data_IF_544337022340
#
_entry.id   IF_544337022340
#
_cell.length_a   1.000
_cell.length_b   1.000
_cell.length_c   1.000
_cell.angle_alpha   90.00
_cell.angle_beta   90.00
_cell.angle_gamma   90.00
#
_symmetry.space_group_name_H-M   'P 1'
#
loop_
_entity.id
_entity.type
_entity.pdbx_description
1 polymer ?
#
# COMPACT_ATOMS: atom_id res chain seq x y z
N UNK A 1 -3.05 -18.89 -1.12
CA UNK A 1 -3.77 -18.47 -0.33
C UNK A 1 -4.95 -19.11 0.13
N UNK A 2 -5.73 -19.42 -0.67
CA UNK A 2 -7.00 -20.41 0.08
C UNK A 2 -6.63 -21.44 0.73
N UNK A 3 -5.19 -22.42 1.26
CA UNK A 3 -5.27 -23.10 1.65
C UNK A 3 -4.79 -22.46 3.54
N UNK A 4 -3.72 -21.26 3.08
CA UNK A 4 -3.12 -20.94 4.42
C UNK A 4 -4.48 -20.15 5.06
N UNK A 5 -5.64 -19.47 3.96
CA UNK A 5 -6.62 -19.05 4.72
C UNK A 5 -7.54 -19.88 5.42
N UNK A 6 -7.51 -21.19 5.00
CA UNK A 6 -8.74 -22.42 5.56
C UNK A 6 -8.08 -23.00 6.79
N UNK A 7 -7.10 -22.74 7.14
CA UNK A 7 -5.80 -23.11 8.04
C UNK A 7 -5.88 -22.11 9.46
N UNK A 8 -6.35 -20.86 8.95
CA UNK A 8 -6.26 -19.81 9.91
C UNK A 8 -4.70 -19.20 9.80
N UNK A 9 -4.08 -19.44 8.88
CA UNK A 9 -2.48 -18.59 9.06
C UNK A 9 -2.45 -17.59 8.56
N UNK A 10 -3.75 -17.50 7.52
CA UNK A 10 -3.63 -15.85 6.58
C UNK A 10 -4.62 -14.65 7.26
N UNK A 11 -4.16 -13.62 7.89
CA UNK A 11 -4.72 -12.63 7.63
C UNK A 11 -5.22 -11.24 6.93
N UNK A 12 -4.06 -11.54 5.71
CA UNK A 12 -4.19 -10.26 4.85
C UNK A 12 -3.74 -11.09 3.45
N UNK A 13 -3.44 -10.77 2.30
CA UNK A 13 -3.37 -10.87 1.13
C UNK A 13 -2.40 -9.95 0.12
N UNK A 14 -1.76 -10.91 -0.46
CA UNK A 14 -1.25 -9.24 -1.47
C UNK A 14 -2.21 -9.43 -2.83
N UNK A 15 -2.11 -8.34 -3.14
CA UNK A 15 -3.36 -8.27 -4.22
C UNK A 15 -2.72 -6.66 -4.64
N UNK A 16 -1.49 -6.62 -5.55
CA UNK A 16 -1.61 -5.23 -5.82
C UNK A 16 -1.94 -4.62 -7.25
N UNK A 17 -2.48 -3.81 -7.25
CA UNK A 17 -4.09 -3.15 -7.98
C UNK A 17 -3.04 -2.13 -9.13
N UNK A 18 -2.27 -3.19 -10.24
CA UNK A 18 -1.90 -2.83 -11.04
C UNK A 18 -0.60 -3.08 -11.33
N UNK A 19 -0.36 -2.95 -12.71
CA UNK A 19 1.53 -3.07 -13.74
C UNK A 19 1.95 -1.69 -13.59
N UNK A 20 3.32 -2.00 -13.97
CA UNK A 20 4.50 -1.15 -14.00
C UNK A 20 5.38 -1.23 -14.20
N UNK A 21 6.52 -0.69 -14.69
CA UNK A 21 7.95 -0.88 -15.37
C UNK A 21 8.87 -0.80 -13.69
N UNK A 22 9.13 -1.99 -13.65
CA UNK A 22 10.37 -2.32 -12.88
C UNK A 22 11.91 -1.95 -13.56
N UNK A 23 12.03 -0.65 -13.21
CA UNK A 23 14.02 -0.16 -13.90
C UNK A 23 14.38 0.62 -12.53
N UNK A 24 16.15 0.09 -12.46
CA UNK A 24 16.36 1.24 -11.73
C UNK A 24 17.27 2.20 -12.60
N UNK A 25 17.48 3.64 -11.87
CA UNK A 25 17.85 4.79 -12.55
C UNK A 25 19.14 4.33 -12.92
N UNK A 26 20.06 3.78 -12.44
CA UNK A 26 21.38 3.08 -12.53
C UNK A 26 21.98 2.17 -13.46
N UNK A 27 20.27 1.29 -14.12
CA UNK A 27 20.04 0.70 -14.99
C UNK A 27 19.36 1.14 -16.47
N UNK A 28 18.95 1.90 -16.28
CA UNK A 28 18.09 2.82 -17.29
C UNK A 28 18.47 2.97 -18.47
N UNK A 29 20.06 3.16 -18.96
CA UNK A 29 20.45 2.68 -20.10
C UNK A 29 20.77 1.94 -20.72
N UNK A 30 20.62 0.80 -20.11
CA UNK A 30 20.46 -0.96 -20.39
C UNK A 30 19.31 -1.22 -21.63
N UNK A 31 18.82 -1.18 -22.45
CA UNK A 31 17.54 -1.93 -22.94
C UNK A 31 17.66 -3.19 -22.16
N UNK A 32 18.07 -4.27 -22.00
CA UNK A 32 17.98 -5.33 -21.48
C UNK A 32 17.59 -5.45 -19.82
N UNK A 33 17.61 -4.39 -19.42
CA UNK A 33 17.51 -4.04 -17.76
C UNK A 33 15.80 -4.10 -17.57
N UNK A 34 15.59 -4.00 -16.50
CA UNK A 34 14.08 -4.21 -16.16
C UNK A 34 13.16 -5.41 -16.10
N UNK A 35 12.06 -4.97 -15.71
CA UNK A 35 11.27 -6.08 -16.12
C UNK A 35 9.48 -5.45 -15.80
N UNK A 36 8.31 -5.92 -16.58
CA UNK A 36 7.03 -5.62 -15.92
C UNK A 36 6.83 -6.04 -15.54
N UNK A 37 6.60 -5.35 -14.38
CA UNK A 37 5.69 -6.15 -13.01
C UNK A 37 4.08 -6.06 -13.53
N UNK A 38 3.81 -7.29 -13.49
CA UNK A 38 2.67 -7.41 -14.20
C UNK A 38 1.34 -7.97 -13.47
N UNK A 39 0.38 -7.32 -13.29
CA UNK A 39 -0.95 -7.72 -12.31
C UNK A 39 -2.26 -7.04 -13.36
N UNK A 40 -2.29 -8.00 -14.29
CA UNK A 40 -3.70 -7.98 -15.24
C UNK A 40 -4.98 -8.22 -14.25
N UNK A 41 -5.91 -7.22 -14.50
CA UNK A 41 -6.99 -7.03 -14.31
C UNK A 41 -8.10 -8.22 -13.92
N UNK A 42 -8.09 -9.54 -14.88
CA UNK A 42 -8.24 -10.56 -14.23
C UNK A 42 -7.67 -11.23 -12.53
N UNK A 43 -6.66 -11.30 -12.58
CA UNK A 43 -5.85 -11.75 -11.73
C UNK A 43 -5.87 -11.10 -10.02
N UNK A 44 -6.00 -9.40 -10.21
CA UNK A 44 -6.90 -8.99 -9.06
C UNK A 44 -8.25 -8.99 -8.76
N UNK A 45 -8.71 -9.36 -9.65
CA UNK A 45 -10.28 -9.14 -9.51
C UNK A 45 -10.36 -10.81 -8.98
N UNK A 46 -9.38 -11.92 -9.04
CA UNK A 46 -9.54 -13.18 -8.27
C UNK A 46 -8.76 -12.90 -7.07
N UNK A 47 -8.02 -12.23 -6.92
CA UNK A 47 -7.23 -11.68 -5.62
C UNK A 47 -8.54 -11.34 -4.88
N UNK A 48 -8.88 -10.03 -4.82
CA UNK A 48 -10.35 -9.94 -4.24
C UNK A 48 -11.31 -10.68 -3.97
N UNK A 49 -11.49 -11.54 -5.40
CA UNK A 49 -12.59 -12.60 -4.79
C UNK A 49 -12.57 -13.54 -3.69
N UNK A 50 -11.04 -14.12 -3.45
CA UNK A 50 -10.55 -15.10 -2.48
C UNK A 50 -10.44 -14.32 -1.36
N UNK A 51 -9.92 -12.80 -0.96
CA UNK A 51 -9.96 -11.91 0.01
C UNK A 51 -11.44 -12.01 0.72
N UNK A 52 -12.10 -11.43 -0.34
CA UNK A 52 -13.90 -11.85 0.07
C UNK A 52 -14.44 -12.73 0.87
N UNK A 53 -13.88 -13.96 0.21
CA UNK A 53 -14.65 -15.63 0.30
C UNK A 53 -13.89 -16.23 1.85
N UNK A 54 -12.63 -15.78 1.98
CA UNK A 54 -12.10 -16.32 2.79
C UNK A 54 -11.90 -15.15 4.37
N UNK A 55 -12.27 -13.83 4.09
CA UNK A 55 -12.66 -12.61 5.05
C UNK A 55 -10.64 -11.84 5.45
N UNK A 56 -10.03 -12.19 4.03
CA UNK A 56 -8.92 -11.42 4.34
C UNK A 56 -8.66 -10.01 3.75
N UNK A 57 -8.30 -9.34 4.62
CA UNK A 57 -7.95 -7.72 4.07
C UNK A 57 -7.00 -7.81 2.64
N UNK A 58 -7.18 -7.28 1.76
CA UNK A 58 -6.47 -6.93 0.23
C UNK A 58 -5.36 -6.05 0.95
N UNK A 59 -4.11 -6.56 0.77
CA UNK A 59 -2.66 -5.56 0.76
C UNK A 59 -2.12 -5.07 -0.55
N UNK A 60 -2.35 -4.12 -0.62
CA UNK A 60 -2.12 -3.21 -1.83
C UNK A 60 -0.85 -2.13 -1.67
N UNK A 61 0.32 -2.70 -2.26
CA UNK A 61 1.56 -2.24 -2.60
C UNK A 61 0.86 -1.20 -3.63
N UNK A 62 1.43 0.20 -3.55
CA UNK A 62 1.14 1.20 -4.33
C UNK A 62 2.22 1.87 -5.15
N UNK A 63 2.88 1.39 -5.67
CA UNK A 63 3.81 1.55 -6.75
C UNK A 63 3.92 2.74 -7.56
N UNK A 64 2.54 3.32 -8.03
CA UNK A 64 2.11 4.55 -8.86
C UNK A 64 0.89 4.92 -8.13
N UNK A 65 0.50 6.44 -8.14
CA UNK A 65 -0.58 6.76 -7.88
C UNK A 65 -1.89 6.10 -8.09
N UNK A 66 -1.73 5.82 -9.64
CA UNK A 66 -2.92 4.64 -10.33
C UNK A 66 -3.56 3.34 -9.86
N UNK A 67 -2.46 3.00 -8.98
CA UNK A 67 -2.73 2.08 -8.55
C UNK A 67 -4.10 2.34 -6.91
N UNK A 68 -3.91 3.18 -6.63
CA UNK A 68 -5.01 3.72 -5.74
C UNK A 68 -6.41 3.70 -5.98
N UNK A 69 -6.38 4.33 -7.23
CA UNK A 69 -7.27 4.55 -8.15
C UNK A 69 -8.13 3.47 -8.78
N UNK A 70 -7.26 2.84 -9.47
CA UNK A 70 -7.62 1.44 -9.29
C UNK A 70 -8.11 0.54 -8.32
N UNK A 71 -7.61 0.09 -7.11
CA UNK A 71 -7.68 -0.67 -6.23
C UNK A 71 -8.81 -0.26 -5.43
N UNK A 72 -9.58 1.30 -5.50
CA UNK A 72 -10.28 1.79 -4.67
C UNK A 72 -11.56 1.47 -5.72
N UNK A 73 -11.47 1.84 -6.88
CA UNK A 73 -12.80 1.06 -7.79
C UNK A 73 -13.19 -0.06 -7.89
N UNK A 74 -11.95 -0.82 -7.84
CA UNK A 74 -12.09 -2.25 -7.64
C UNK A 74 -12.93 -3.15 -6.57
N UNK A 75 -12.18 -2.71 -5.30
CA UNK A 75 -13.05 -2.88 -3.92
C UNK A 75 -14.33 -2.50 -4.16
N UNK A 76 -14.62 -1.43 -4.44
CA UNK A 76 -15.93 -0.65 -4.74
C UNK A 76 -17.12 -1.71 -5.57
N UNK A 77 -16.34 -1.97 -6.77
CA UNK A 77 -16.88 -3.12 -7.61
C UNK A 77 -17.17 -4.44 -6.96
N UNK A 78 -16.55 -4.80 -5.84
CA UNK A 78 -16.72 -6.24 -5.12
C UNK A 78 -17.46 -5.57 -3.61
N UNK A 79 -18.51 -5.95 -3.00
CA UNK A 79 -19.17 -5.47 -2.25
C UNK A 79 -19.03 -6.45 -1.72
N UNK A 80 -18.72 -6.47 0.29
CA UNK A 80 -18.34 -7.80 0.87
C UNK A 80 -16.72 -7.46 1.16
N UNK A 81 -16.11 -7.37 0.31
CA UNK A 81 -14.60 -7.34 0.29
C UNK A 81 -14.20 -6.20 1.78
N UNK A 82 -13.35 -7.03 2.51
CA UNK A 82 -12.54 -6.72 3.43
C UNK A 82 -12.00 -5.70 3.29
N UNK A 83 -11.68 -4.16 3.94
CA UNK A 83 -11.41 -3.43 3.54
C UNK A 83 -9.80 -3.19 3.27
N UNK A 84 -9.11 -2.55 2.46
CA UNK A 84 -8.28 -2.99 1.58
C UNK A 84 -7.02 -1.58 2.68
N UNK A 85 -5.82 -2.39 2.87
CA UNK A 85 -4.71 -1.72 3.49
C UNK A 85 -3.80 -1.27 2.62
N UNK A 86 -3.72 -0.16 1.91
CA UNK A 86 -2.99 0.95 1.21
C UNK A 86 -1.30 0.97 2.24
N UNK A 87 -0.61 0.40 0.88
CA UNK A 87 0.86 0.08 1.49
C UNK A 87 1.87 1.37 -0.06
N UNK A 88 1.67 2.55 0.90
CA UNK A 88 2.43 3.47 0.00
C UNK A 88 3.82 3.16 -0.16
N UNK A 89 4.60 2.48 -1.58
CA UNK A 89 5.80 2.22 -1.82
C UNK A 89 6.54 3.39 -2.49
N UNK A 90 7.42 4.27 -1.80
CA UNK A 90 8.61 5.34 -2.37
C UNK A 90 10.39 4.22 -2.55
N UNK A 91 10.66 4.66 -3.36
CA UNK A 91 12.13 4.21 -4.10
C UNK A 91 12.88 5.05 -4.15
N UNK A 92 13.83 5.12 -3.44
CA UNK A 92 15.38 6.16 -4.61
C UNK A 92 15.93 5.30 -5.67
N UNK A 93 15.86 4.34 -5.68
CA UNK A 93 16.17 3.44 -6.78
C UNK A 93 15.81 3.29 -8.35
N UNK A 94 14.35 2.54 -7.70
CA UNK A 94 13.49 2.72 -8.83
C UNK A 94 12.39 3.64 -9.76
N UNK A 95 12.85 3.77 -10.84
CA UNK A 95 12.20 4.66 -11.65
C UNK A 95 10.66 5.01 -11.68
N UNK A 96 9.71 4.10 -10.64
CA UNK A 96 8.69 4.07 -10.56
C UNK A 96 8.16 5.03 -9.61
N UNK A 97 6.85 6.03 -9.01
CA UNK A 97 6.33 6.31 -8.18
C UNK A 97 7.02 7.62 -7.66
N UNK A 98 6.99 7.45 -6.57
CA UNK A 98 7.50 8.85 -5.59
C UNK A 98 9.24 8.15 -5.06
N UNK A 99 10.22 9.54 -4.68
CA UNK A 99 11.39 9.79 -3.63
C UNK A 99 10.10 9.36 -2.43
N UNK A 100 10.72 8.89 -1.05
CA UNK A 100 10.89 8.92 0.18
C UNK A 100 10.80 10.50 0.68
N UNK A 101 10.07 10.85 0.27
CA UNK A 101 9.63 12.92 0.82
C UNK A 101 8.34 13.04 1.12
N UNK A 102 8.13 14.31 2.36
CA UNK A 102 6.86 14.51 3.17
C UNK A 102 5.87 15.04 1.65
N UNK A 103 6.61 15.74 0.47
CA UNK A 103 5.38 16.35 -0.38
C UNK A 103 4.62 15.30 -0.76
N UNK A 104 5.53 13.74 -1.31
CA UNK A 104 5.16 12.99 -2.23
C UNK A 104 3.88 12.31 -1.06
N UNK A 105 4.65 11.81 0.07
CA UNK A 105 3.31 11.13 1.09
C UNK A 105 1.75 12.02 0.97
N UNK A 106 1.93 13.56 0.70
CA UNK A 106 0.71 14.22 0.95
C UNK A 106 -0.05 13.98 -0.47
N UNK A 107 0.40 14.02 -1.57
CA UNK A 107 0.02 13.68 -2.96
C UNK A 107 -0.60 12.52 -2.43
N UNK A 108 -0.02 10.92 -2.21
CA UNK A 108 -0.73 9.91 -1.70
C UNK A 108 -2.24 9.83 -1.18
N UNK A 109 -1.81 10.78 0.22
CA UNK A 109 -2.92 10.79 0.85
C UNK A 109 -4.09 11.60 0.51
N UNK A 110 -4.02 12.87 0.12
CA UNK A 110 -4.78 13.54 -0.78
C UNK A 110 -5.66 12.88 -1.54
N UNK A 111 -5.23 11.93 -2.84
CA UNK A 111 -5.70 11.40 -3.77
C UNK A 111 -6.64 10.10 -2.71
N UNK A 112 -6.07 9.34 -2.16
CA UNK A 112 -6.62 8.59 -0.86
C UNK A 112 -7.75 8.87 -0.01
N UNK A 113 -7.85 9.91 0.31
CA UNK A 113 -9.32 10.87 1.15
C UNK A 113 -10.29 11.17 -0.24
N UNK A 114 -9.84 11.55 -0.95
CA UNK A 114 -10.82 11.24 -2.00
C UNK A 114 -11.66 9.87 -2.21
N UNK A 115 -11.54 8.65 -2.15
CA UNK A 115 -11.37 7.60 -2.81
C UNK A 115 -11.79 6.49 -1.89
N UNK A 116 -11.09 6.57 -0.67
CA UNK A 116 -11.48 5.41 0.72
C UNK A 116 -10.70 6.47 1.66
N UNK A 117 -11.31 7.28 2.02
CA UNK A 117 -11.04 8.15 3.15
C UNK A 117 -11.07 6.83 4.37
N UNK A 118 -11.12 6.42 4.93
CA UNK A 118 -11.40 5.78 5.82
C UNK A 118 -10.65 3.86 5.58
N UNK A 119 -9.26 4.11 5.14
CA UNK A 119 -8.79 2.93 4.70
C UNK A 119 -7.22 3.10 5.18
N UNK A 120 -7.24 1.95 5.72
CA UNK A 120 -5.67 1.72 7.18
C UNK A 120 -4.43 2.08 5.80
N UNK A 121 -3.71 2.59 6.40
CA UNK A 121 -2.18 2.77 5.43
C UNK A 121 -1.23 3.29 5.95
N UNK A 122 0.54 2.42 4.98
CA UNK A 122 1.16 2.90 5.67
C UNK A 122 2.14 3.42 4.43
N UNK A 123 3.11 4.14 5.70
CA UNK A 123 4.51 3.97 4.30
C UNK A 123 5.65 2.38 4.39
N UNK A 124 5.58 2.29 3.35
CA UNK A 124 7.10 1.59 3.15
C UNK A 124 7.79 2.07 2.16
N UNK A 125 9.26 1.08 1.57
CA UNK A 125 9.95 1.13 1.03
C UNK A 125 10.53 0.19 0.15
N UNK A 126 11.33 0.65 -1.02
CA UNK A 126 11.86 -0.60 -1.89
C UNK A 126 13.39 -0.04 -2.50
N UNK A 127 14.73 -0.18 -1.94
CA UNK A 127 15.56 0.23 -1.79
C UNK A 127 15.59 1.81 -1.55
N UNK A 128 14.75 2.18 -0.39
CA UNK A 128 15.11 3.47 0.19
C UNK A 128 15.29 3.54 1.78
N UNK A 129 15.64 4.49 2.37
CA UNK A 129 15.62 4.90 3.63
C UNK A 129 14.20 5.60 4.02
N UNK A 130 13.51 5.01 4.74
CA UNK A 130 11.75 5.37 4.35
C UNK A 130 11.77 6.14 6.34
N UNK A 131 12.38 6.16 7.04
CA UNK A 131 12.70 6.63 8.50
C UNK A 131 12.29 8.53 8.37
N UNK A 132 12.67 9.54 7.20
CA UNK A 132 12.07 10.74 7.14
C UNK A 132 10.63 10.79 6.82
N UNK A 133 9.96 9.32 6.33
CA UNK A 133 8.35 9.54 6.80
C UNK A 133 7.79 9.18 7.59
N UNK A 134 8.87 8.65 8.97
CA UNK A 134 7.82 8.06 10.49
C UNK A 134 6.92 9.13 11.09
N UNK A 135 7.75 10.33 11.46
CA UNK A 135 7.11 11.09 11.84
C UNK A 135 5.87 11.90 11.28
N UNK A 136 5.95 12.05 10.00
CA UNK A 136 5.17 12.41 8.76
C UNK A 136 4.12 11.39 8.96
N UNK A 137 4.19 10.31 8.67
CA UNK A 137 2.97 8.98 8.65
C UNK A 137 2.42 8.76 10.02
N UNK A 138 2.91 8.94 11.06
CA UNK A 138 2.62 8.89 12.91
C UNK A 138 2.01 10.38 12.93
N UNK A 139 2.09 11.56 12.77
CA UNK A 139 1.33 12.79 12.88
C UNK A 139 -0.24 12.84 11.96
N UNK A 140 0.17 11.82 11.07
CA UNK A 140 -1.65 11.44 10.30
C UNK A 140 -2.16 10.50 9.93
N UNK A 141 -2.03 9.48 11.42
CA UNK A 141 -2.17 8.45 12.03
C UNK A 141 -2.00 7.12 10.99
N UNK A 142 -0.94 7.63 9.94
CA UNK A 142 -0.47 6.05 9.37
C UNK A 142 0.40 5.40 10.17
N UNK A 143 0.93 4.03 9.06
CA UNK A 143 1.07 3.14 9.70
C UNK A 143 2.47 2.89 9.26
N UNK A 144 3.72 1.76 9.41
CA UNK A 144 5.20 2.36 9.48
C UNK A 144 5.82 0.68 8.90
N UNK A 145 5.99 0.33 7.53
CA UNK A 145 6.44 -0.88 7.53
C UNK A 145 7.83 -0.62 7.56
N UNK A 146 9.13 -1.07 7.63
CA UNK A 146 10.29 -1.60 7.57
C UNK A 146 11.02 -2.72 7.52
N UNK A 147 12.56 -2.58 6.79
CA UNK A 147 12.62 -4.69 6.92
C UNK A 147 14.03 -4.15 6.06
N UNK A 148 14.72 -5.16 5.80
CA UNK A 148 15.65 -5.62 4.34
C UNK A 148 15.02 -5.21 3.33
N UNK A 149 14.10 -5.80 2.63
CA UNK A 149 13.21 -5.94 1.41
C UNK A 149 13.21 -4.11 1.33
N UNK A 150 12.64 -3.65 2.35
CA UNK A 150 12.55 -1.96 2.27
C UNK A 150 13.74 -1.11 1.83
N UNK A 151 14.31 -1.50 2.85
CA UNK A 151 15.93 -0.37 2.95
C UNK A 151 16.80 -0.19 1.84
N UNK A 152 17.71 0.55 1.59
CA UNK A 152 18.58 0.90 0.56
C UNK A 152 19.59 0.15 0.33
N UNK A 153 19.82 -0.61 -1.01
CA UNK A 153 20.51 -1.50 -1.14
C UNK A 153 22.06 -1.53 -1.01
N UNK A 154 22.15 -2.66 -0.01
CA UNK A 154 23.37 -2.69 0.89
C UNK A 154 23.78 -1.91 2.04
N UNK A 155 22.29 -1.64 2.78
CA UNK A 155 22.27 -1.32 4.34
C UNK A 155 22.92 -2.25 4.85
N UNK A 156 23.92 -1.17 6.06
CA UNK A 156 24.89 -2.84 6.90
C UNK A 156 23.71 -2.75 7.75
N UNK A 157 22.61 -2.03 8.11
CA UNK A 157 21.59 -2.63 8.98
C UNK A 157 21.33 -3.82 8.86
N UNK A 158 20.84 -4.84 10.15
CA UNK A 158 20.23 -5.73 10.34
C UNK A 158 18.38 -5.71 10.10
N UNK A 159 17.96 -6.34 10.06
CA UNK A 159 16.52 -6.02 9.84
C UNK A 159 16.07 -5.88 11.54
N UNK A 160 16.77 -6.21 12.55
CA UNK A 160 16.54 -5.86 14.05
C UNK A 160 16.58 -4.38 13.69
N UNK A 161 17.45 -4.13 13.68
CA UNK A 161 18.07 -2.88 13.69
C UNK A 161 17.11 -1.82 13.17
N UNK A 162 16.68 -2.19 11.80
CA UNK A 162 15.66 -1.12 11.06
C UNK A 162 14.45 -1.61 11.87
N UNK A 163 14.00 -2.27 12.65
CA UNK A 163 12.95 -2.29 13.15
C UNK A 163 12.96 -1.83 14.54
N UNK A 164 14.02 -1.56 15.32
CA UNK A 164 14.70 -0.90 16.52
C UNK A 164 14.62 0.60 16.10
N UNK A 165 15.08 0.99 15.33
CA UNK A 165 15.24 2.48 15.00
C UNK A 165 13.90 3.09 14.73
N UNK A 166 13.34 2.17 14.00
CA UNK A 166 11.63 2.70 13.47
C UNK A 166 10.37 2.63 14.66
N UNK A 167 10.91 2.21 15.45
CA UNK A 167 9.74 2.00 16.62
C UNK A 167 10.31 3.25 17.13
N UNK A 168 12.06 3.45 17.51
CA UNK A 168 12.46 4.77 18.65
C UNK A 168 11.82 5.96 18.18
N UNK A 169 12.07 5.66 16.22
CA UNK A 169 11.06 6.83 16.08
C UNK A 169 9.83 7.27 15.83
N UNK A 170 9.05 6.26 15.67
CA UNK A 170 7.75 6.20 16.06
C UNK A 170 7.57 6.97 17.54
N UNK A 171 8.08 6.46 18.58
CA UNK A 171 8.02 6.89 19.97
C UNK A 171 8.38 8.36 20.22
N UNK A 172 9.12 8.70 19.27
CA UNK A 172 9.81 10.10 19.07
C UNK A 172 8.94 11.18 18.96
N UNK A 173 8.30 10.45 17.78
CA UNK A 173 7.45 11.25 16.97
C UNK A 173 5.60 11.55 17.89
N UNK A 174 5.53 10.72 19.45
CA UNK A 174 4.03 10.50 20.44
C UNK A 174 3.42 9.80 19.95
N UNK A 175 3.98 8.17 18.48
CA UNK A 175 3.03 7.25 19.15
C UNK A 175 3.76 6.23 19.28
N UNK A 176 2.58 4.49 19.46
CA UNK A 176 3.65 3.61 20.06
C UNK A 176 2.84 2.79 18.95
N UNK A 177 3.88 1.46 18.77
CA UNK A 177 3.62 0.04 18.31
C UNK A 177 2.14 -0.24 18.60
N UNK A 178 1.33 -0.45 17.85
CA UNK A 178 -0.05 -1.34 18.01
C UNK A 178 0.80 -2.72 17.56
N UNK A 179 -0.52 -3.20 19.41
CA UNK A 179 -0.30 -4.57 19.22
C UNK A 179 -0.85 -5.47 18.33
N UNK A 180 -0.39 -6.69 17.92
CA UNK A 180 -1.40 -7.68 17.64
C UNK A 180 -2.89 -7.94 17.48
N UNK A 181 -3.49 -7.62 18.85
CA UNK A 181 -4.77 -7.53 19.14
C UNK A 181 -5.49 -6.26 18.50
N UNK A 182 -4.70 -4.98 18.97
CA UNK A 182 -4.78 -3.97 18.67
C UNK A 182 -5.72 -3.46 17.28
N UNK A 183 -4.04 -4.05 16.07
CA UNK A 183 -4.45 -4.09 15.07
C UNK A 183 -5.66 -5.13 14.41
N UNK A 184 -6.01 -6.35 14.79
CA UNK A 184 -7.06 -6.93 14.60
C UNK A 184 -8.42 -6.23 14.93
N UNK A 185 -8.39 -5.57 16.10
CA UNK A 185 -9.47 -4.86 16.64
C UNK A 185 -9.89 -3.60 15.99
N UNK A 186 -8.61 -3.05 15.39
CA UNK A 186 -9.15 -1.80 14.23
C UNK A 186 -9.71 -2.14 12.55
N UNK A 187 -9.17 -3.61 12.33
CA UNK A 187 -9.30 -4.18 11.19
C UNK A 187 -10.53 -4.32 11.69
N UNK A 188 -11.36 -4.92 12.29
CA UNK A 188 -12.21 -5.74 12.11
C UNK A 188 -13.69 -4.71 12.95
N UNK A 189 -13.13 -3.32 13.08
CA UNK A 189 -14.07 -2.03 13.02
C UNK A 189 -13.80 -1.62 11.84
N UNK A 190 -13.38 -1.59 10.87
CA UNK A 190 -13.50 -0.82 9.60
C UNK A 190 -14.87 -1.48 8.58
N UNK A 191 -15.36 -0.97 8.19
CA UNK A 191 -16.55 -1.23 7.53
C UNK A 191 -16.30 -1.69 6.27
N UNK A 192 -16.74 -2.77 5.66
CA UNK A 192 -16.27 -3.55 4.19
C UNK A 192 -17.26 -1.74 3.45
N UNK A 193 -15.91 -2.44 2.30
CA UNK A 193 -16.17 -1.69 1.29
C UNK A 193 -17.80 -1.24 1.03
N UNK A 194 -18.43 0.11 1.04
CA UNK A 194 -19.60 0.12 1.02
C UNK A 194 -19.47 0.84 -0.34
N UNK A 195 -21.26 0.53 -0.69
CA UNK A 195 -21.32 1.25 -2.50
C UNK A 195 -21.86 2.33 -2.21
N UNK A 196 -20.95 3.53 -2.50
CA UNK A 196 -21.28 4.70 -3.16
C UNK A 196 -21.05 4.97 -4.32
N UNK A 197 -22.00 4.44 -5.22
CA UNK A 197 -22.66 5.03 -6.00
C UNK A 197 -22.53 6.47 -6.87
N UNK A 198 -22.45 7.45 -6.07
CA UNK A 198 -22.25 8.74 -5.77
C UNK A 198 -20.87 9.73 -6.37
N UNK A 199 -19.94 8.95 -6.35
CA UNK A 199 -18.46 9.86 -7.03
C UNK A 199 -18.28 9.51 -8.66
N UNK A 200 -18.88 9.36 -9.59
CA UNK A 200 -18.56 8.91 -11.11
C UNK A 200 -19.65 9.58 -11.58
N UNK A 201 -20.44 10.65 -11.66
CA UNK A 201 -20.79 11.64 -12.86
C UNK A 201 -19.71 12.31 -13.25
N UNK A 202 -18.44 11.77 -14.10
CA UNK A 202 -18.17 12.99 -14.89
C UNK A 202 -19.55 12.87 -15.85
N UNK A 203 -19.97 14.45 -16.04
CA UNK A 203 -20.72 14.64 -16.90
C UNK A 203 -19.53 14.46 -18.67
N UNK A 204 -20.57 13.77 -18.97
CA UNK A 204 -19.88 13.55 -20.38
C UNK A 204 -20.50 14.75 -21.05
N UNK A 205 -19.83 15.97 -21.36
CA UNK A 205 -19.89 16.75 -22.03
C UNK A 205 -19.83 16.59 -23.81
N UNK A 206 -21.00 16.05 -24.46
CA UNK A 206 -21.21 15.83 -25.73
C UNK A 206 -20.84 17.14 -26.16
N UNK A 207 -20.22 17.52 -27.05
CA UNK A 207 -19.96 18.72 -27.86
C UNK A 207 -21.12 18.68 -29.18
N UNK A 208 -22.26 19.88 -28.92
CA UNK A 208 -23.17 19.82 -29.80
C UNK A 208 -22.27 20.19 -31.43
#
# INVERSE_FOLDING_TARGET
MGELAKRGLLEWTVCDPGSCNFTRFDEIGDASAGFVYQNPIADIREGLRLSREHRLHPGYAIYEPGFTRLGAALARSMPGTPTPIYRFMFSDEFAWGFPAAAPHLDAHLRLLAGLAPDAPWMVAGLGVDIRPLIEPAVSRGGHVRVGLEDAPWRTRLTNRQWVEEAVASIRKAGGEPASAIDVRTSLAASPPSLDRTSYFTLRAHRPT
#
